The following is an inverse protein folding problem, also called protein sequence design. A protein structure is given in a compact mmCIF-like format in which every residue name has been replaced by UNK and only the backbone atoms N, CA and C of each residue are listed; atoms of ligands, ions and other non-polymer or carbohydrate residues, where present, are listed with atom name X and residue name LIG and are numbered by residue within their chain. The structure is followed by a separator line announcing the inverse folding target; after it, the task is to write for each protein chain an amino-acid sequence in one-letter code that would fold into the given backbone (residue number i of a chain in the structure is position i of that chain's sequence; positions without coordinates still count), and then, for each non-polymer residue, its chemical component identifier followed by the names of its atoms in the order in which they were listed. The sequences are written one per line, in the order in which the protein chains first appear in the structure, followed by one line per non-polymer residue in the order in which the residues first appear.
data_IF_403114263465
#
_entry.id   IF_403114263465
#
_cell.length_a   1.000
_cell.length_b   1.000
_cell.length_c   1.000
_cell.angle_alpha   90.00
_cell.angle_beta   90.00
_cell.angle_gamma   90.00
#
_symmetry.space_group_name_H-M   'P 1'
#
loop_
_entity.id
_entity.type
_entity.pdbx_description
1 polymer ?
#
# COMPACT_ATOMS: atom_id res chain seq x y z
N UNK A 1 -13.79 -2.67 -19.07
CA UNK A 1 -12.18 -3.67 -18.37
C UNK A 1 -11.33 -3.16 -18.37
N UNK A 2 -10.79 -2.75 -17.36
CA UNK A 2 -9.14 -2.60 -17.63
C UNK A 2 -8.25 -3.49 -17.79
N UNK A 3 -7.86 -3.41 -19.14
CA UNK A 3 -6.36 -4.51 -19.73
C UNK A 3 -4.69 -4.19 -18.90
N UNK A 4 -4.35 -5.38 -18.75
CA UNK A 4 -3.25 -5.16 -17.86
C UNK A 4 -2.30 -4.18 -18.96
N UNK A 5 -1.97 -3.94 -20.08
CA UNK A 5 -1.09 -3.19 -20.79
C UNK A 5 -1.76 -1.87 -20.18
N UNK A 6 -3.27 -1.70 -20.39
CA UNK A 6 -3.62 -0.11 -19.78
C UNK A 6 -2.84 0.33 -18.30
N UNK A 7 -2.95 -0.95 -17.53
CA UNK A 7 -2.66 -0.62 -15.93
C UNK A 7 -1.25 -0.92 -15.91
N UNK A 8 -0.06 -1.00 -17.08
CA UNK A 8 1.02 -0.90 -16.73
C UNK A 8 1.25 0.44 -17.16
N UNK A 9 0.98 0.92 -17.83
CA UNK A 9 0.62 2.38 -18.53
C UNK A 9 0.03 3.26 -17.29
N UNK A 10 -0.93 3.05 -16.51
CA UNK A 10 -1.08 3.56 -15.27
C UNK A 10 0.27 3.61 -14.67
N UNK A 11 0.67 2.11 -14.32
CA UNK A 11 2.34 2.68 -13.20
C UNK A 11 3.01 2.95 -13.43
N UNK A 12 3.14 3.09 -15.00
CA UNK A 12 4.62 3.81 -15.46
C UNK A 12 4.28 5.68 -15.33
N UNK A 13 2.94 5.66 -15.73
CA UNK A 13 2.62 7.68 -15.05
C UNK A 13 3.06 7.73 -13.73
N UNK A 14 2.84 7.10 -12.67
CA UNK A 14 3.13 7.06 -11.28
C UNK A 14 4.45 7.20 -11.07
N UNK A 15 5.44 6.69 -12.06
CA UNK A 15 6.53 6.64 -11.31
C UNK A 15 6.74 4.70 -10.48
N UNK A 16 5.42 4.25 -10.53
CA UNK A 16 5.41 2.91 -10.09
C UNK A 16 6.41 1.60 -10.46
N UNK A 17 7.61 1.25 -9.64
CA UNK A 17 8.48 -0.13 -10.33
C UNK A 17 7.35 -0.98 -9.22
N UNK A 18 7.12 -1.27 -8.03
CA UNK A 18 6.54 -2.49 -7.26
C UNK A 18 5.06 -2.23 -6.71
N UNK A 19 4.94 -3.61 -7.38
CA UNK A 19 3.40 -3.58 -7.08
C UNK A 19 3.52 -4.51 -6.18
N UNK A 20 2.33 -4.59 -4.90
CA UNK A 20 2.24 -5.57 -3.65
C UNK A 20 0.73 -5.93 -4.25
N UNK A 21 0.62 -6.96 -4.49
CA UNK A 21 -0.49 -7.88 -4.41
C UNK A 21 -1.14 -8.26 -3.45
N UNK A 22 -1.95 -8.12 -2.35
CA UNK A 22 -2.62 -8.22 -0.95
C UNK A 22 -3.64 -9.49 -1.42
N UNK A 23 -4.28 -10.10 -2.58
CA UNK A 23 -5.29 -10.52 -2.73
C UNK A 23 -4.51 -12.13 -3.59
N UNK A 24 -4.86 -12.90 -4.21
CA UNK A 24 -4.77 -14.19 -4.85
C UNK A 24 -4.39 -13.98 -6.21
N UNK A 25 -3.57 -14.70 -6.65
CA UNK A 25 -2.89 -14.03 -8.23
C UNK A 25 -4.08 -14.20 -9.04
N UNK A 26 -4.63 -12.77 -10.07
CA UNK A 26 -5.67 -13.24 -11.04
C UNK A 26 -5.24 -12.65 -12.48
N UNK A 27 -3.76 -12.84 -12.61
CA UNK A 27 -3.26 -12.28 -13.71
C UNK A 27 -1.60 -12.87 -14.12
N UNK A 28 -0.88 -12.89 -15.19
CA UNK A 28 0.35 -13.29 -15.28
C UNK A 28 1.22 -12.19 -15.03
N UNK A 29 1.99 -11.92 -13.92
CA UNK A 29 3.19 -11.03 -13.87
C UNK A 29 4.21 -10.88 -15.28
N UNK A 30 4.64 -11.98 -15.67
CA UNK A 30 5.48 -11.43 -16.71
C UNK A 30 5.67 -10.70 -17.35
N UNK A 31 4.29 -9.90 -17.72
CA UNK A 31 4.37 -8.51 -18.83
C UNK A 31 4.70 -7.80 -17.82
N UNK A 32 4.57 -7.54 -16.13
CA UNK A 32 5.15 -6.59 -15.65
C UNK A 32 6.55 -6.28 -15.06
N UNK A 33 7.00 -7.60 -15.34
CA UNK A 33 9.04 -7.65 -14.97
C UNK A 33 9.53 -7.61 -16.41
N UNK A 34 8.89 -7.77 -17.22
CA UNK A 34 9.40 -7.36 -18.60
C UNK A 34 9.44 -5.47 -18.67
N UNK A 35 8.85 -5.23 -18.15
CA UNK A 35 8.92 -4.04 -17.98
C UNK A 35 9.70 -3.49 -17.08
N UNK A 36 10.19 -4.23 -16.18
CA UNK A 36 10.91 -3.70 -15.14
C UNK A 36 9.94 -3.65 -13.41
N UNK A 37 8.60 -3.88 -13.25
CA UNK A 37 8.04 -3.21 -12.61
C UNK A 37 8.08 -4.93 -11.55
N UNK A 38 8.36 -4.74 -10.77
CA UNK A 38 8.40 -5.88 -9.88
C UNK A 38 7.03 -6.10 -8.92
N UNK A 39 6.85 -7.49 -8.47
CA UNK A 39 5.35 -7.66 -8.30
C UNK A 39 5.80 -8.58 -7.10
N UNK A 40 5.13 -8.12 -5.92
CA UNK A 40 5.18 -8.92 -4.59
C UNK A 40 3.74 -9.36 -3.97
N UNK A 41 4.06 -10.60 -3.87
CA UNK A 41 2.73 -11.32 -3.05
C UNK A 41 2.23 -11.57 -2.04
N UNK A 42 1.57 -10.54 -1.19
CA UNK A 42 1.31 -11.05 0.34
C UNK A 42 -0.23 -11.29 0.45
N UNK A 43 -0.68 -11.84 -0.08
CA UNK A 43 -2.27 -12.43 0.16
C UNK A 43 -2.28 -12.47 1.73
N UNK A 44 -3.90 -11.98 1.43
CA UNK A 44 -4.50 -12.09 3.10
C UNK A 44 -5.67 -12.30 3.22
N UNK A 45 -6.70 -12.55 4.17
CA UNK A 45 -8.05 -13.16 4.09
C UNK A 45 -8.87 -11.52 3.70
N UNK A 46 -9.33 -12.33 3.24
CA UNK A 46 -10.84 -10.77 2.97
C UNK A 46 -11.16 -10.34 4.16
N UNK A 47 -11.25 -8.65 4.32
CA UNK A 47 -12.04 -8.30 5.28
C UNK A 47 -11.48 -8.29 7.40
N UNK A 48 -10.37 -8.78 6.61
CA UNK A 48 -9.85 -9.38 8.28
C UNK A 48 -8.30 -8.27 8.03
N UNK A 49 -7.87 -8.55 9.30
CA UNK A 49 -6.59 -7.53 9.65
C UNK A 49 -5.51 -7.91 9.42
N UNK A 50 -4.57 -7.77 8.50
CA UNK A 50 -3.32 -8.05 8.03
C UNK A 50 -2.57 -8.59 8.69
N UNK A 51 -1.88 -10.05 8.75
CA UNK A 51 -1.08 -10.31 9.21
C UNK A 51 0.11 -9.75 9.75
N UNK A 52 1.03 -10.39 10.92
CA UNK A 52 2.33 -9.04 11.15
C UNK A 52 3.34 -9.26 10.47
N UNK A 53 3.64 -10.00 9.53
CA UNK A 53 4.40 -10.55 8.73
C UNK A 53 4.31 -9.89 7.46
N UNK A 54 3.10 -9.77 7.12
CA UNK A 54 3.06 -8.22 5.95
C UNK A 54 2.99 -7.30 6.21
N UNK A 55 2.33 -6.59 7.41
CA UNK A 55 2.66 -5.35 7.91
C UNK A 55 3.98 -4.95 8.61
N UNK A 56 4.81 -6.10 8.66
CA UNK A 56 6.56 -5.73 9.26
C UNK A 56 6.91 -5.94 7.59
N UNK A 57 6.95 -6.78 6.57
CA UNK A 57 7.67 -6.62 5.35
C UNK A 57 7.30 -5.57 4.50
N UNK A 58 5.84 -5.04 4.53
CA UNK A 58 5.58 -3.50 3.98
C UNK A 58 6.31 -2.34 4.49
N UNK A 59 6.00 -2.26 5.84
CA UNK A 59 7.02 -1.24 6.49
C UNK A 59 8.29 -1.29 5.95
N UNK A 60 9.29 -2.14 5.88
CA UNK A 60 10.61 -2.69 5.77
C UNK A 60 10.53 -2.25 4.11
N UNK A 61 9.82 -2.76 3.88
CA UNK A 61 9.77 -2.60 1.73
C UNK A 61 9.85 -1.09 1.58
N UNK A 62 8.52 -0.15 2.50
CA UNK A 62 8.46 1.11 2.41
C UNK A 62 9.86 2.07 2.91
N UNK A 63 10.31 1.71 3.73
CA UNK A 63 11.28 2.19 4.42
C UNK A 63 12.66 2.31 3.51
N UNK A 64 12.64 0.76 3.27
CA UNK A 64 14.40 0.61 1.89
C UNK A 64 13.83 1.48 0.95
N UNK A 65 12.48 1.16 0.32
CA UNK A 65 13.00 2.00 -1.07
C UNK A 65 12.91 3.29 -0.78
N UNK A 66 11.99 4.22 -0.02
CA UNK A 66 11.90 5.74 -0.05
C UNK A 66 13.24 5.79 0.55
N UNK A 67 14.20 5.36 1.01
CA UNK A 67 15.34 5.53 1.33
C UNK A 67 16.22 5.31 -0.07
N UNK A 68 15.93 4.26 -0.95
CA UNK A 68 16.71 3.94 -1.90
C UNK A 68 16.46 5.29 -2.97
N UNK A 69 15.17 5.67 -2.97
CA UNK A 69 14.53 6.65 -3.95
C UNK A 69 13.46 7.50 -3.40
N UNK A 70 14.35 8.65 -2.64
CA UNK A 70 13.33 9.65 -2.18
C UNK A 70 12.19 10.11 -3.23
N UNK A 71 11.04 9.87 -2.87
CA UNK A 71 9.97 10.40 -3.94
C UNK A 71 9.35 9.24 -4.74
N UNK A 72 9.93 8.17 -4.64
CA UNK A 72 9.55 6.83 -5.80
C UNK A 72 7.86 6.21 -5.57
N UNK A 73 7.37 5.73 -6.37
CA UNK A 73 5.47 5.23 -5.97
C UNK A 73 5.44 3.47 -5.48
N UNK A 74 4.99 2.87 -4.80
CA UNK A 74 4.62 1.83 -4.47
C UNK A 74 3.38 1.64 -4.89
N UNK A 75 2.92 0.63 -5.94
CA UNK A 75 1.70 0.66 -5.31
C UNK A 75 1.27 -0.88 -4.68
N UNK A 76 -0.42 -0.36 -4.31
CA UNK A 76 -0.45 -2.08 -3.98
C UNK A 76 -2.15 -2.11 -4.39
N UNK A 77 -2.42 -3.34 -4.44
CA UNK A 77 -4.04 -4.06 -5.25
C UNK A 77 -4.25 -4.90 -4.57
N UNK A 78 -5.63 -5.03 -4.24
CA UNK A 78 -6.18 -6.09 -4.29
C UNK A 78 -7.15 -6.35 -5.40
N UNK A 79 -8.23 -7.24 -5.47
CA UNK A 79 -8.99 -7.59 -7.09
C UNK A 79 -10.20 -6.35 -6.61
N UNK A 80 -10.90 -5.82 -5.64
CA UNK A 80 -12.09 -5.18 -6.24
C UNK A 80 -11.38 -3.12 -5.46
N UNK A 81 -10.65 -3.36 -4.61
CA UNK A 81 -9.56 -2.14 -4.00
C UNK A 81 -10.50 -1.65 -2.82
N UNK A 82 -11.25 -2.14 -1.97
CA UNK A 82 -12.16 -1.32 -1.07
C UNK A 82 -11.90 -1.98 -0.17
N UNK A 83 -10.69 -3.31 0.25
CA UNK A 83 -10.65 -3.72 1.69
C UNK A 83 -9.02 -3.85 1.97
N UNK A 84 -8.61 -4.61 1.36
CA UNK A 84 -7.09 -4.72 2.02
C UNK A 84 -6.11 -4.13 1.31
N UNK A 85 -6.07 -3.52 0.73
CA UNK A 85 -5.03 -2.22 -0.21
C UNK A 85 -4.86 -1.03 0.60
N UNK A 86 -6.53 -0.50 0.96
CA UNK A 86 -6.65 0.77 1.72
C UNK A 86 -6.14 0.41 3.34
N UNK A 87 -6.06 -0.86 4.16
CA UNK A 87 -5.14 -0.92 4.97
C UNK A 87 -3.93 -0.77 5.50
N UNK A 88 -3.12 -1.15 4.42
CA UNK A 88 -1.71 -1.12 4.06
C UNK A 88 -1.30 0.59 3.78
N UNK A 89 -2.02 0.81 3.25
CA UNK A 89 -2.02 2.37 3.26
C UNK A 89 -2.00 3.43 4.21
N UNK A 90 -2.90 2.80 5.00
CA UNK A 90 -3.42 3.52 6.16
C UNK A 90 -2.19 3.18 7.17
N UNK A 91 -1.70 1.92 7.54
CA UNK A 91 -0.52 1.68 8.18
C UNK A 91 0.89 2.81 7.83
N UNK A 92 1.00 3.04 6.50
CA UNK A 92 1.96 3.59 6.18
C UNK A 92 1.90 4.84 6.09
N UNK A 93 0.39 5.58 6.16
CA UNK A 93 0.47 6.93 6.95
C UNK A 93 0.99 7.04 8.33
N UNK A 94 -0.11 6.02 9.22
CA UNK A 94 0.07 6.19 10.71
C UNK A 94 1.53 5.96 11.04
N UNK A 95 2.28 5.23 10.41
CA UNK A 95 3.69 4.95 10.57
C UNK A 95 4.83 6.16 10.34
N UNK A 96 3.98 7.21 9.18
CA UNK A 96 4.66 8.44 8.71
C UNK A 96 4.11 9.28 10.18
N UNK A 97 3.78 9.18 10.55
CA UNK A 97 2.98 10.33 12.16
C UNK A 97 1.75 10.70 12.27
N UNK A 98 0.92 10.09 10.96
CA UNK A 98 -1.03 10.96 10.98
C UNK A 98 -1.32 10.07 11.67
N UNK A 99 -2.27 10.53 12.21
CA UNK A 99 -3.13 9.84 13.03
C UNK A 99 -4.32 8.73 12.43
N UNK A 100 -4.64 7.61 13.03
CA UNK A 100 -5.54 6.95 12.25
C UNK A 100 -6.52 7.40 11.63
N UNK A 101 -7.67 8.16 12.20
CA UNK A 101 -8.94 9.35 12.13
C UNK A 101 -8.14 9.51 10.83
N UNK A 102 -6.71 10.55 11.01
CA UNK A 102 -7.09 11.20 9.90
C UNK A 102 -6.41 10.42 8.43
N UNK A 103 -5.98 9.10 8.92
CA UNK A 103 -5.72 8.34 7.65
C UNK A 103 -6.41 7.76 6.99
N UNK A 104 -7.35 7.66 7.68
CA UNK A 104 -8.73 6.78 6.96
C UNK A 104 -9.80 7.94 6.90
N UNK A 105 -9.26 9.04 6.80
CA UNK A 105 -10.68 10.35 6.23
C UNK A 105 -9.75 10.75 4.97
N UNK A 106 -8.22 10.63 5.20
CA UNK A 106 -7.88 10.93 3.69
C UNK A 106 -7.79 9.70 2.82
N UNK A 107 -7.98 8.65 3.39
CA UNK A 107 -8.67 7.46 2.23
C UNK A 107 -9.84 7.69 1.24
N UNK A 108 -10.67 7.68 2.61
CA UNK A 108 -12.00 7.63 2.18
C UNK A 108 -12.55 8.90 1.28
N UNK A 109 -11.65 10.36 1.16
CA UNK A 109 -12.08 11.15 0.40
C UNK A 109 -11.23 10.73 -0.88
N UNK A 110 -10.83 9.95 -1.46
CA UNK A 110 -9.87 9.29 -2.35
C UNK A 110 -11.19 8.52 -3.33
N UNK A 111 -11.33 6.92 -2.14
CA UNK A 111 -12.29 6.01 -2.60
C UNK A 111 -13.01 5.79 -1.00
N UNK A 112 -14.81 6.84 -1.95
CA UNK A 112 -15.68 6.31 -0.57
C UNK A 112 -15.81 4.83 -0.06
N UNK A 113 -16.40 4.57 1.11
CA UNK A 113 -16.48 3.20 1.58
C UNK A 113 -15.05 2.09 1.70
N UNK A 114 -13.63 2.96 1.09
CA UNK A 114 -12.79 1.84 2.10
C UNK A 114 -12.89 2.24 3.02
N UNK A 115 -12.17 1.13 3.68
CA UNK A 115 -11.77 0.34 5.12
C UNK A 115 -13.42 0.32 5.96
N UNK A 116 -13.56 -1.26 6.30
CA UNK A 116 -14.38 -1.62 6.58
C UNK A 116 -14.91 -1.61 8.22
N UNK A 117 -15.67 -2.05 9.28
CA UNK A 117 -15.82 -1.55 10.63
C UNK A 117 -14.62 -2.53 11.63
N UNK A 118 -14.59 -3.85 10.71
CA UNK A 118 -13.12 -4.73 11.83
C UNK A 118 -11.75 -4.06 11.42
N UNK A 119 -11.46 -3.92 10.52
CA UNK A 119 -10.08 -3.17 10.35
C UNK A 119 -10.22 -1.47 10.70
N UNK A 120 -11.16 -0.43 10.78
CA UNK A 120 -11.35 0.71 11.51
C UNK A 120 -10.92 0.21 12.79
N UNK A 121 -11.26 -0.46 13.05
CA UNK A 121 -11.50 -1.26 14.77
C UNK A 121 -9.64 -1.75 14.73
N UNK A 122 -9.36 -2.73 13.92
CA UNK A 122 -7.74 -3.05 14.16
C UNK A 122 -6.96 -1.86 13.85
N UNK A 123 -7.20 -0.47 13.23
CA UNK A 123 -6.19 0.69 12.57
C UNK A 123 -6.42 1.30 14.50
N UNK A 124 -7.66 1.40 14.68
CA UNK A 124 -7.55 2.13 16.01
C UNK A 124 -7.39 1.69 17.20
N UNK A 125 -6.82 0.51 17.36
CA UNK A 125 -5.80 -0.28 18.03
C UNK A 125 -4.12 -0.65 17.71
N UNK A 126 -3.86 0.01 16.35
CA UNK A 126 -2.40 -0.32 15.67
C UNK A 126 -1.64 0.79 16.61
N UNK A 127 -0.13 0.46 17.10
CA UNK A 127 0.65 0.94 17.72
C UNK A 127 1.77 1.31 17.05
N UNK A 128 2.08 2.73 16.26
CA UNK A 128 2.77 2.66 15.30
C UNK A 128 4.23 2.26 15.97
N UNK A 129 4.99 1.72 14.81
CA UNK A 129 6.55 1.46 15.57
C UNK A 129 8.03 2.23 15.11
N UNK A 130 7.44 3.21 14.61
CA UNK A 130 7.68 3.88 14.23
C UNK A 130 9.08 4.73 13.09
N UNK A 131 8.99 2.88 12.62
CA UNK A 131 9.95 2.48 11.47
C UNK A 131 10.18 3.66 10.68
N UNK A 132 9.44 4.60 10.06
CA UNK A 132 9.29 4.91 8.90
C UNK A 132 9.58 6.69 9.66
N UNK A 133 9.75 6.49 10.63
CA UNK A 133 9.88 8.25 11.29
C UNK A 133 11.28 8.61 11.03
N UNK A 134 11.62 9.19 10.06
CA UNK A 134 12.83 9.74 9.75
C UNK A 134 13.68 10.79 10.98
N UNK A 135 14.21 11.00 12.21
CA UNK A 135 14.86 12.07 12.04
C UNK A 135 15.63 13.09 11.40
N UNK A 136 14.63 13.49 10.64
CA UNK A 136 14.99 14.86 9.67
C UNK A 136 14.27 14.88 8.19
N UNK A 137 13.85 14.76 7.70
CA UNK A 137 13.68 15.76 6.52
C UNK A 137 13.79 14.63 5.55
N UNK A 138 12.66 13.82 5.17
CA UNK A 138 12.36 13.77 3.75
C UNK A 138 10.55 13.64 3.08
N UNK A 139 10.57 14.44 2.75
CA UNK A 139 9.31 15.14 1.54
C UNK A 139 8.20 13.45 1.26
N UNK A 140 8.01 12.79 1.85
CA UNK A 140 7.39 11.47 1.47
C UNK A 140 6.30 11.53 0.71
N UNK A 141 5.66 12.59 0.21
CA UNK A 141 4.12 13.04 -1.18
C UNK A 141 3.11 11.30 -1.17
N UNK A 142 2.96 11.01 -0.20
CA UNK A 142 1.61 10.18 -0.56
C UNK A 142 0.92 10.95 -1.05
N UNK A 143 0.30 10.82 -2.63
CA UNK A 143 -0.89 11.44 -3.44
C UNK A 143 -1.81 10.53 -4.07
#
# INVERSE_FOLDING_TARGET
MRTLPRYIEDLKKYDAHIVVRVCEPTYNVDLLEKQGINVLDWAFDDGAAPPKEVVEGWLQLLKKKFKEKPGSCIAVHCVAGLGRAPVLVALALIESGMKYEDAVEFIRRRRRGAINAKQLTYLEQYKPSKLLKEKGAANCCIQ
#
